data_IF_484235317841
#
_entry.id   IF_484235317841
#
_cell.length_a   1.000
_cell.length_b   1.000
_cell.length_c   1.000
_cell.angle_alpha   90.00
_cell.angle_beta   90.00
_cell.angle_gamma   90.00
#
_symmetry.space_group_name_H-M   'P 1'
#
loop_
_entity.id
_entity.type
_entity.pdbx_description
1 polymer ?
#
# COMPACT_ATOMS: atom_id res chain seq x y z
N UNK A 1 15.59 32.18 -8.43
CA UNK A 1 16.52 31.14 -7.10
C UNK A 1 15.78 30.02 -6.78
N UNK A 2 14.78 29.58 -5.86
CA UNK A 2 14.14 28.79 -5.58
C UNK A 2 13.60 27.49 -6.30
N UNK A 3 12.75 28.72 -7.46
CA UNK A 3 12.10 27.74 -8.38
C UNK A 3 13.51 27.10 -9.54
N UNK A 4 14.35 27.80 -9.77
CA UNK A 4 15.55 26.92 -10.71
C UNK A 4 16.37 26.10 -9.58
N UNK A 5 16.32 26.16 -8.42
CA UNK A 5 17.36 25.42 -7.62
C UNK A 5 16.18 23.93 -7.48
N UNK A 6 14.81 24.53 -7.21
CA UNK A 6 13.58 22.84 -7.71
C UNK A 6 14.00 22.49 -8.84
N UNK A 7 13.96 23.17 -10.02
CA UNK A 7 14.40 22.88 -11.16
C UNK A 7 15.74 21.49 -11.44
N UNK A 8 16.66 22.56 -10.82
CA UNK A 8 17.90 21.31 -10.69
C UNK A 8 17.81 20.25 -10.26
N UNK A 9 16.89 20.20 -9.05
CA UNK A 9 16.99 19.41 -7.89
C UNK A 9 16.29 17.96 -9.06
N UNK A 10 15.30 18.42 -9.57
CA UNK A 10 14.63 17.50 -10.32
C UNK A 10 14.79 17.05 -11.42
N UNK A 11 16.22 17.74 -12.27
CA UNK A 11 16.78 16.99 -13.24
C UNK A 11 17.74 16.36 -13.17
N UNK A 12 18.39 16.60 -11.51
CA UNK A 12 19.37 15.22 -10.76
C UNK A 12 18.90 14.43 -10.59
N UNK A 13 17.48 14.33 -9.63
CA UNK A 13 17.03 13.49 -8.97
C UNK A 13 15.84 12.46 -10.37
N UNK A 14 15.51 12.99 -11.07
CA UNK A 14 14.76 12.21 -12.14
C UNK A 14 15.33 12.14 -13.36
N UNK A 15 16.22 13.05 -14.09
CA UNK A 15 17.11 12.32 -15.13
C UNK A 15 18.10 11.19 -14.79
N UNK A 16 18.38 10.82 -13.96
CA UNK A 16 19.06 9.73 -12.54
C UNK A 16 18.05 8.57 -13.08
N UNK A 17 17.00 8.84 -13.45
CA UNK A 17 16.22 7.77 -13.45
C UNK A 17 16.17 7.79 -15.55
N UNK A 18 16.49 8.58 -16.30
CA UNK A 18 16.75 7.98 -17.66
C UNK A 18 17.70 7.58 -18.37
N UNK A 19 17.89 6.77 -19.28
CA UNK A 19 18.85 6.31 -20.23
C UNK A 19 19.41 7.72 -20.22
N UNK A 20 21.17 7.17 -19.94
CA UNK A 20 22.16 8.37 -20.23
C UNK A 20 22.77 8.12 -21.60
N UNK A 21 23.56 9.43 -22.32
CA UNK A 21 23.52 9.44 -23.59
C UNK A 21 24.37 8.19 -23.98
N UNK A 22 24.26 7.12 -23.37
CA UNK A 22 25.03 5.52 -23.95
C UNK A 22 24.21 4.19 -24.01
N UNK A 23 22.83 5.33 -23.71
CA UNK A 23 22.14 4.45 -23.89
C UNK A 23 21.48 3.16 -22.35
N UNK A 24 22.33 3.60 -21.31
CA UNK A 24 22.41 2.76 -20.05
C UNK A 24 21.36 3.74 -18.88
N UNK A 25 20.63 2.40 -18.29
CA UNK A 25 19.64 3.70 -17.25
C UNK A 25 20.62 3.89 -15.87
N UNK A 26 20.49 5.18 -15.08
CA UNK A 26 21.35 5.65 -14.63
C UNK A 26 20.96 5.45 -13.19
N UNK A 27 19.97 4.78 -12.83
CA UNK A 27 19.52 4.20 -11.49
C UNK A 27 20.06 3.32 -11.00
N UNK A 28 20.69 2.18 -11.46
CA UNK A 28 21.65 1.73 -10.64
C UNK A 28 23.26 2.48 -10.17
N UNK A 29 23.49 3.69 -10.58
CA UNK A 29 24.45 4.32 -9.81
C UNK A 29 24.24 4.85 -8.92
N UNK A 30 23.29 5.14 -8.58
CA UNK A 30 22.32 5.86 -7.56
C UNK A 30 22.24 5.13 -6.47
N UNK A 31 21.92 3.36 -6.99
CA UNK A 31 21.76 2.62 -5.76
C UNK A 31 23.54 1.95 -5.47
N UNK A 32 24.07 2.04 -6.61
CA UNK A 32 25.69 1.75 -6.19
C UNK A 32 25.96 2.93 -4.98
N UNK A 33 25.78 3.80 -5.05
CA UNK A 33 26.32 4.57 -4.15
C UNK A 33 25.82 4.45 -2.52
N UNK A 34 24.25 4.46 -2.41
CA UNK A 34 23.95 3.95 -1.23
C UNK A 34 23.77 2.80 -1.04
N UNK A 35 24.13 1.24 -1.44
CA UNK A 35 23.95 0.12 -1.30
C UNK A 35 25.35 -0.09 -1.58
N UNK A 36 25.95 -0.09 -2.07
CA UNK A 36 27.43 -0.56 -2.74
C UNK A 36 27.05 -1.86 -3.67
N UNK A 37 28.15 -2.58 -3.47
CA UNK A 37 27.81 -4.14 -4.33
C UNK A 37 28.87 -5.02 -3.68
N UNK A 38 30.07 -5.60 -4.33
CA UNK A 38 31.63 -6.13 -4.01
C UNK A 38 31.53 -5.98 -2.16
N UNK A 39 31.73 -4.57 -1.82
CA UNK A 39 32.08 -4.73 -0.64
C UNK A 39 30.98 -5.02 0.42
N UNK A 40 29.89 -4.64 0.31
CA UNK A 40 28.41 -5.11 0.74
C UNK A 40 28.57 -6.77 1.17
N UNK A 41 28.47 -7.36 -0.12
CA UNK A 41 27.76 -8.50 0.15
C UNK A 41 29.31 -9.45 0.21
N UNK A 42 30.63 -9.16 0.70
CA UNK A 42 31.77 -9.64 1.71
C UNK A 42 31.79 -9.67 2.87
N UNK A 43 31.62 -8.19 3.06
CA UNK A 43 31.73 -7.66 4.35
C UNK A 43 30.46 -8.02 5.44
N UNK A 44 29.24 -8.00 4.89
CA UNK A 44 27.38 -8.04 5.49
C UNK A 44 27.05 -9.19 5.24
N UNK A 45 27.12 -9.80 3.88
CA UNK A 45 26.61 -10.79 3.98
C UNK A 45 27.66 -11.89 4.07
N UNK A 46 28.72 -11.73 3.94
CA UNK A 46 29.90 -13.04 4.35
C UNK A 46 29.71 -13.93 3.30
N UNK A 47 29.39 -13.82 1.65
CA UNK A 47 29.39 -14.43 0.44
C UNK A 47 31.06 -14.14 -0.11
N UNK A 48 30.88 -15.21 -0.37
CA UNK A 48 32.74 -14.82 -1.17
C UNK A 48 32.00 -14.50 -2.97
N UNK A 49 33.21 -13.65 -3.33
CA UNK A 49 33.16 -13.36 -4.78
C UNK A 49 32.76 -14.22 -6.13
N UNK A 50 33.04 -15.53 -5.38
CA UNK A 50 32.64 -16.79 -6.36
C UNK A 50 31.07 -16.99 -6.20
N UNK A 51 30.64 -16.87 -4.90
CA UNK A 51 29.20 -17.18 -4.51
C UNK A 51 28.04 -16.04 -5.05
N UNK A 52 28.93 -15.08 -4.87
CA UNK A 52 28.32 -13.69 -5.53
C UNK A 52 28.13 -13.87 -7.06
N UNK A 53 29.00 -14.02 -7.96
CA UNK A 53 29.22 -13.89 -9.37
C UNK A 53 28.09 -15.12 -9.73
N UNK A 54 28.03 -16.35 -8.95
CA UNK A 54 26.98 -17.13 -9.46
C UNK A 54 25.68 -16.56 -9.61
N UNK A 55 25.38 -15.65 -8.47
CA UNK A 55 23.84 -15.20 -8.60
C UNK A 55 23.77 -14.50 -9.10
N UNK A 56 24.64 -12.75 -9.08
CA UNK A 56 24.41 -11.57 -9.55
C UNK A 56 25.82 -11.33 -10.51
N UNK A 57 25.68 -12.05 -11.68
CA UNK A 57 26.78 -11.79 -12.51
C UNK A 57 27.19 -10.18 -12.59
N UNK A 58 26.15 -9.74 -12.42
CA UNK A 58 26.17 -7.95 -12.80
C UNK A 58 25.70 -7.26 -11.76
N UNK A 59 26.28 -6.37 -11.20
CA UNK A 59 26.25 -5.35 -9.80
C UNK A 59 24.58 -4.93 -9.92
N UNK A 60 23.71 -4.65 -11.87
CA UNK A 60 22.29 -4.85 -11.88
C UNK A 60 21.59 -5.88 -11.09
N UNK A 61 21.82 -6.87 -11.55
CA UNK A 61 20.95 -8.05 -10.65
C UNK A 61 20.82 -8.25 -9.62
N UNK A 62 21.79 -7.57 -8.34
CA UNK A 62 21.35 -7.33 -7.27
C UNK A 62 21.41 -6.04 -7.31
N UNK A 63 21.14 -4.53 -7.78
CA UNK A 63 20.27 -4.04 -7.42
C UNK A 63 18.75 -4.14 -7.62
N UNK A 64 18.64 -5.48 -8.97
CA UNK A 64 16.99 -5.27 -9.06
C UNK A 64 16.36 -6.70 -8.27
N UNK A 65 17.45 -7.57 -7.44
CA UNK A 65 16.51 -8.27 -6.43
C UNK A 65 17.08 -7.37 -5.31
N UNK A 66 17.74 -6.56 -5.02
CA UNK A 66 16.71 -6.04 -3.63
C UNK A 66 15.83 -4.92 -3.70
N UNK A 67 15.44 -4.21 -4.94
CA UNK A 67 14.50 -3.81 -5.47
C UNK A 67 13.20 -4.40 -4.97
N UNK A 68 12.90 -5.74 -6.15
CA UNK A 68 12.37 -6.80 -5.99
C UNK A 68 11.54 -7.04 -4.43
N UNK A 69 12.60 -7.32 -3.61
CA UNK A 69 12.40 -7.53 -2.25
C UNK A 69 11.49 -6.60 -1.42
N UNK A 70 12.55 -5.26 -1.07
CA UNK A 70 11.90 -4.08 -0.99
C UNK A 70 10.19 -3.95 -1.21
N UNK A 71 9.95 -4.11 -2.57
CA UNK A 71 8.72 -4.24 -3.39
C UNK A 71 8.03 -5.05 -2.93
N UNK A 72 8.37 -6.43 -2.68
CA UNK A 72 7.62 -7.33 -2.93
C UNK A 72 6.15 -7.04 -1.51
N UNK A 73 5.13 -7.88 -2.01
CA UNK A 73 4.01 -7.66 -0.95
C UNK A 73 4.00 -8.81 0.23
N UNK A 74 5.75 -8.47 0.89
CA UNK A 74 5.35 -8.99 1.93
C UNK A 74 4.84 -8.36 3.27
N UNK A 75 4.00 -7.45 2.72
CA UNK A 75 2.51 -6.30 3.58
C UNK A 75 1.88 -7.45 3.91
N UNK A 76 1.35 -8.62 3.45
CA UNK A 76 0.22 -9.41 4.14
C UNK A 76 0.25 -10.84 3.14
N UNK A 77 1.16 -11.27 2.47
CA UNK A 77 1.48 -12.87 2.18
C UNK A 77 1.64 -14.46 3.20
N UNK A 78 0.90 -13.80 4.31
CA UNK A 78 0.91 -15.04 5.16
C UNK A 78 -1.27 -15.17 5.04
N UNK A 79 -1.48 -16.61 4.86
CA UNK A 79 -2.65 -16.56 5.59
C UNK A 79 -2.93 -16.60 6.67
N UNK A 80 -1.77 -16.56 7.49
CA UNK A 80 -1.65 -16.71 8.74
C UNK A 80 -1.38 -14.82 9.43
N UNK A 81 -1.98 -14.15 8.47
CA UNK A 81 -1.80 -12.64 8.46
C UNK A 81 -2.19 -12.25 10.15
N UNK A 82 -1.29 -11.92 11.08
CA UNK A 82 -2.10 -11.28 12.73
C UNK A 82 -2.89 -10.41 12.34
N UNK A 83 -3.27 -9.76 11.31
CA UNK A 83 -4.70 -9.78 11.34
C UNK A 83 -6.12 -9.87 11.29
N UNK A 84 -6.19 -11.19 10.97
CA UNK A 84 -7.35 -11.82 10.33
C UNK A 84 -8.00 -11.68 12.03
N UNK A 85 -7.39 -12.57 12.96
CA UNK A 85 -8.03 -12.70 14.37
C UNK A 85 -8.44 -11.21 14.85
N UNK A 86 -8.00 -10.56 14.83
CA UNK A 86 -8.21 -8.97 15.35
C UNK A 86 -9.34 -8.63 14.24
N UNK A 87 -9.39 -9.01 13.07
CA UNK A 87 -10.46 -8.60 11.86
C UNK A 87 -11.66 -9.06 12.30
N UNK A 88 -11.78 -10.32 12.86
CA UNK A 88 -13.23 -10.93 12.60
C UNK A 88 -13.07 -11.06 13.89
N UNK A 89 -12.43 -11.01 15.12
CA UNK A 89 -12.91 -10.29 16.92
C UNK A 89 -13.73 -8.73 16.33
N UNK A 90 -13.67 -7.77 15.91
CA UNK A 90 -13.54 -6.37 15.64
C UNK A 90 -15.35 -6.23 14.77
N UNK A 91 -14.95 -7.25 13.58
CA UNK A 91 -16.31 -7.68 12.64
C UNK A 91 -17.64 -7.94 13.65
N UNK A 92 -17.76 -8.47 14.37
CA UNK A 92 -18.54 -8.59 15.35
C UNK A 92 -19.20 -7.31 15.65
N UNK A 93 -18.66 -5.78 15.88
CA UNK A 93 -18.90 -4.68 16.09
C UNK A 93 -19.42 -4.11 14.69
N UNK A 94 -20.14 -2.55 14.92
CA UNK A 94 -20.23 -1.71 13.68
C UNK A 94 -19.39 -1.32 12.91
N UNK A 95 -19.48 -1.38 11.41
CA UNK A 95 -18.56 -1.34 10.31
C UNK A 95 -17.15 -0.35 10.21
N UNK A 96 -18.18 0.81 11.16
CA UNK A 96 -16.96 2.02 11.24
C UNK A 96 -15.62 1.86 12.84
N UNK A 97 -16.25 1.22 13.39
CA UNK A 97 -14.59 -0.19 14.13
C UNK A 97 -13.57 -0.45 13.00
N UNK A 98 -13.99 -1.36 12.63
CA UNK A 98 -13.26 -2.13 11.26
C UNK A 98 -12.51 -1.48 10.41
N UNK A 99 -13.44 -0.50 9.92
CA UNK A 99 -12.67 0.87 8.96
C UNK A 99 -11.56 1.65 9.47
N UNK A 100 -11.96 2.03 10.93
CA UNK A 100 -10.84 2.14 11.45
C UNK A 100 -9.61 1.82 11.72
N UNK A 101 -9.68 0.74 12.00
CA UNK A 101 -8.67 -0.46 12.70
C UNK A 101 -7.97 -0.58 11.39
N UNK A 102 -8.78 -0.59 9.98
CA UNK A 102 -8.09 -1.08 9.00
C UNK A 102 -7.12 0.05 8.41
N UNK A 103 -7.74 0.89 8.89
CA UNK A 103 -6.61 2.88 8.22
C UNK A 103 -5.64 3.13 9.51
N UNK A 104 -6.23 2.70 10.57
CA UNK A 104 -4.91 2.65 11.77
C UNK A 104 -3.66 1.61 11.58
N UNK A 105 -3.69 0.13 11.07
CA UNK A 105 -3.45 -0.71 11.47
C UNK A 105 -2.19 -0.75 10.18
N UNK A 106 -2.88 0.20 8.90
CA UNK A 106 -2.21 0.29 7.71
C UNK A 106 -0.90 1.18 7.90
N UNK A 107 -1.35 2.26 8.49
CA UNK A 107 -0.15 3.25 8.84
C UNK A 107 0.63 2.82 10.13
N UNK A 108 0.22 1.77 11.24
CA UNK A 108 1.39 1.72 12.07
C UNK A 108 2.02 0.66 11.13
N UNK A 109 1.60 -0.03 10.40
CA UNK A 109 3.11 -1.01 9.35
C UNK A 109 3.83 0.04 8.86
N UNK A 110 3.31 0.82 8.15
CA UNK A 110 4.05 1.63 7.43
C UNK A 110 5.10 2.04 8.07
N UNK A 111 4.65 3.39 9.36
CA UNK A 111 5.55 3.47 10.40
C UNK A 111 6.44 3.06 11.01
N UNK A 112 6.33 1.58 11.33
CA UNK A 112 7.19 0.91 11.82
C UNK A 112 8.23 0.50 10.72
N UNK A 113 8.22 0.39 9.64
CA UNK A 113 8.96 -0.52 8.86
C UNK A 113 9.83 0.03 7.77
N UNK A 114 11.16 -0.06 8.21
CA UNK A 114 11.67 1.09 7.31
C UNK A 114 11.73 0.74 5.89
N UNK A 115 11.53 -1.02 5.35
CA UNK A 115 11.37 -1.11 4.30
C UNK A 115 10.11 -0.35 3.76
N UNK A 116 9.10 -0.40 4.38
CA UNK A 116 7.75 0.04 3.66
C UNK A 116 8.22 1.50 2.99
N UNK A 117 9.02 2.44 4.01
CA UNK A 117 9.12 3.86 3.49
C UNK A 117 10.67 3.84 2.23
N UNK A 118 11.40 3.04 1.90
CA UNK A 118 12.02 2.71 1.08
C UNK A 118 10.98 2.16 -0.26
N UNK A 119 10.03 1.08 -0.33
CA UNK A 119 9.17 1.09 -1.09
C UNK A 119 8.78 2.22 -1.90
N UNK A 120 7.76 2.88 -0.83
CA UNK A 120 7.29 4.54 -1.40
C UNK A 120 8.07 5.69 -1.97
N UNK A 121 9.20 5.55 -1.28
CA UNK A 121 10.54 6.31 -2.21
C UNK A 121 10.97 6.06 -3.66
N UNK A 122 11.00 4.56 -3.48
CA UNK A 122 11.38 3.97 -4.87
C UNK A 122 10.43 4.13 -5.95
N UNK A 123 8.76 3.91 -5.18
CA UNK A 123 7.51 4.30 -6.54
C UNK A 123 8.04 5.54 -7.00
N UNK A 124 7.76 6.42 -5.85
CA UNK A 124 7.13 7.43 -6.15
C UNK A 124 8.66 8.75 -7.21
N UNK A 125 10.19 8.29 -6.69
CA UNK A 125 10.88 8.81 -7.53
C UNK A 125 11.25 7.88 -9.04
N UNK A 126 10.76 6.91 -8.97
CA UNK A 126 11.58 5.99 -10.75
C UNK A 126 10.06 5.03 -10.41
N UNK A 127 9.03 5.13 -10.76
CA UNK A 127 7.76 4.84 -11.32
C UNK A 127 8.29 4.10 -12.60
N UNK A 128 9.27 5.06 -14.02
CA UNK A 128 9.52 3.96 -15.10
C UNK A 128 10.13 3.13 -14.87
N UNK A 129 11.30 2.63 -13.86
CA UNK A 129 12.50 1.92 -13.69
C UNK A 129 11.85 0.61 -13.83
N UNK A 130 12.38 -0.38 -15.29
CA UNK A 130 11.47 -1.42 -15.25
C UNK A 130 11.31 -2.52 -14.08
N UNK A 131 12.90 -2.76 -12.96
CA UNK A 131 12.05 -3.58 -11.73
C UNK A 131 10.66 -2.89 -10.96
N UNK A 132 10.99 -1.74 -10.77
CA UNK A 132 10.07 -0.85 -9.71
C UNK A 132 8.60 -1.14 -10.45
N UNK A 133 8.64 -1.36 -12.13
CA UNK A 133 7.09 -1.00 -12.64
C UNK A 133 6.92 -2.70 -12.65
N UNK A 134 7.98 -3.42 -12.83
CA UNK A 134 7.79 -4.92 -12.84
C UNK A 134 6.74 -5.45 -11.01
N UNK A 135 7.31 -4.72 -10.36
CA UNK A 135 7.16 -5.12 -8.89
C UNK A 135 6.04 -4.38 -8.56
N UNK A 136 5.32 -3.46 -8.89
CA UNK A 136 4.25 -2.60 -9.33
C UNK A 136 3.56 -3.45 -9.54
N UNK A 137 3.37 -4.18 -10.88
CA UNK A 137 2.45 -4.53 -11.29
C UNK A 137 1.95 -6.07 -10.59
N UNK A 138 3.48 -6.61 -9.81
CA UNK A 138 2.79 -7.97 -9.08
C UNK A 138 2.42 -7.45 -7.73
N UNK A 139 2.60 -6.39 -7.52
CA UNK A 139 1.82 -6.25 -5.92
C UNK A 139 0.69 -5.63 -6.37
N UNK A 140 0.30 -4.90 -7.66
CA UNK A 140 -1.51 -4.58 -7.66
C UNK A 140 -1.93 -5.77 -8.07
N UNK A 141 -1.60 -7.13 -8.51
CA UNK A 141 -2.47 -8.32 -8.64
C UNK A 141 -2.53 -8.76 -7.37
N UNK A 142 -1.27 -9.39 -6.48
CA UNK A 142 -1.45 -9.52 -5.45
C UNK A 142 -2.06 -8.81 -4.04
N UNK A 143 -2.14 -7.14 -4.08
CA UNK A 143 -2.86 -6.68 -3.23
C UNK A 143 -4.41 -6.90 -3.77
N UNK A 144 -5.19 -7.08 -5.32
CA UNK A 144 -6.29 -7.05 -5.37
C UNK A 144 -6.74 -8.93 -4.86
N UNK A 145 -5.56 -9.77 -5.44
CA UNK A 145 -6.27 -11.18 -4.78
C UNK A 145 -6.06 -11.30 -3.47
N UNK A 146 -5.82 -10.69 -2.60
CA UNK A 146 -5.29 -11.15 -1.33
C UNK A 146 -6.64 -9.90 -0.68
N UNK A 147 -7.01 -8.60 -1.01
CA UNK A 147 -7.82 -7.07 -0.43
C UNK A 147 -9.26 -7.87 -0.41
N UNK A 148 -9.26 -7.92 -2.19
CA UNK A 148 -11.12 -8.08 -2.60
C UNK A 148 -11.67 -9.22 -1.95
N UNK A 149 -11.23 -10.37 -1.52
CA UNK A 149 -11.94 -11.17 -0.67
C UNK A 149 -12.42 -11.16 0.58
N UNK A 150 -11.03 -10.21 1.48
CA UNK A 150 -11.75 -9.30 2.76
C UNK A 150 -12.89 -8.75 2.42
N UNK A 151 -13.10 -7.90 1.07
CA UNK A 151 -14.01 -7.16 0.93
C UNK A 151 -15.06 -7.40 0.81
N UNK A 152 -15.18 -8.65 -0.15
CA UNK A 152 -16.05 -9.09 0.10
C UNK A 152 -17.09 -9.76 1.10
N UNK A 153 -16.25 -10.45 1.95
CA UNK A 153 -16.58 -10.89 3.46
C UNK A 153 -16.94 -10.01 4.47
N UNK A 154 -16.60 -8.83 4.26
CA UNK A 154 -16.92 -7.82 4.84
C UNK A 154 -18.30 -7.30 4.55
N UNK A 155 -18.11 -7.20 2.89
CA UNK A 155 -19.65 -6.59 2.74
C UNK A 155 -20.93 -7.52 2.67
N UNK A 156 -20.65 -8.91 2.82
CA UNK A 156 -21.59 -10.12 3.19
C UNK A 156 -21.93 -9.89 4.54
N UNK A 157 -20.91 -9.92 5.77
CA UNK A 157 -21.09 -9.48 6.89
C UNK A 157 -21.61 -8.52 7.44
N UNK A 158 -21.66 -7.42 6.56
CA UNK A 158 -22.31 -5.92 6.82
C UNK A 158 -23.96 -5.81 5.73
N UNK A 159 -23.82 -6.85 4.89
CA UNK A 159 -25.56 -7.14 4.15
C UNK A 159 -25.01 -5.60 3.42
N UNK A 160 -24.02 -5.41 2.67
CA UNK A 160 -23.69 -4.29 1.76
C UNK A 160 -24.04 -4.98 0.19
N UNK A 161 -24.43 -4.17 -0.35
CA UNK A 161 -25.11 -4.69 -1.62
C UNK A 161 -24.36 -3.42 -2.47
N UNK A 162 -23.28 -3.99 -3.82
CA UNK A 162 -22.67 -2.57 -4.61
C UNK A 162 -23.89 -2.04 -5.36
N UNK A 163 -24.10 -1.06 -6.22
CA UNK A 163 -24.87 -0.40 -6.44
C UNK A 163 -24.76 -1.39 -8.08
N UNK A 164 -25.89 -1.50 -8.98
CA UNK A 164 -25.70 -1.59 -10.48
C UNK A 164 -24.42 -1.07 -11.13
N UNK A 165 -23.27 -1.64 -11.68
CA UNK A 165 -22.31 -1.21 -12.35
C UNK A 165 -20.68 -1.38 -11.71
N UNK A 166 -21.16 -1.37 -9.86
CA UNK A 166 -19.93 -0.96 -9.64
C UNK A 166 -19.25 -2.49 -9.40
N UNK A 167 -17.75 -2.35 -9.20
CA UNK A 167 -17.24 -3.50 -9.44
C UNK A 167 -16.58 -3.56 -7.64
N UNK A 168 -16.38 -4.88 -7.24
CA UNK A 168 -15.86 -5.17 -5.48
C UNK A 168 -14.49 -4.21 -5.70
N UNK A 169 -13.82 -4.99 -6.98
CA UNK A 169 -12.29 -4.67 -7.22
C UNK A 169 -12.11 -3.49 -7.32
N UNK A 170 -13.18 -2.32 -7.82
CA UNK A 170 -13.00 -1.00 -8.11
C UNK A 170 -13.07 -0.34 -6.60
N UNK A 171 -13.61 -0.92 -5.26
CA UNK A 171 -13.78 -0.25 -4.17
C UNK A 171 -12.89 -0.58 -3.53
N UNK A 172 -12.24 -1.53 -3.77
CA UNK A 172 -11.08 -2.43 -2.84
C UNK A 172 -9.62 -1.65 -3.40
N UNK A 173 -9.57 -1.58 -4.73
CA UNK A 173 -8.48 -0.01 -5.22
C UNK A 173 -8.68 1.29 -4.24
N UNK A 174 -10.11 1.50 -4.24
CA UNK A 174 -10.22 3.12 -4.24
C UNK A 174 -9.71 3.01 -2.35
N UNK A 175 -10.29 1.98 -1.73
CA UNK A 175 -9.80 1.66 -0.52
C UNK A 175 -8.11 1.61 0.15
N UNK A 176 -7.54 0.86 -0.96
CA UNK A 176 -6.11 1.07 -1.16
C UNK A 176 -5.67 2.58 -0.98
N UNK A 177 -5.76 3.09 -2.38
CA UNK A 177 -5.41 4.36 -2.58
C UNK A 177 -5.73 5.51 -1.21
N UNK A 178 -6.76 5.73 -0.60
CA UNK A 178 -7.05 6.14 0.44
C UNK A 178 -6.12 5.79 1.69
N UNK A 179 -6.02 4.37 1.85
CA UNK A 179 -4.71 4.23 3.17
C UNK A 179 -3.18 4.23 2.70
N UNK A 180 -3.10 4.53 1.25
CA UNK A 180 -1.42 5.25 0.74
C UNK A 180 -1.29 6.26 0.65
N UNK A 181 -2.34 7.24 0.58
CA UNK A 181 -2.27 8.06 1.01
C UNK A 181 -2.41 9.10 2.30
N UNK A 182 -3.04 8.62 3.07
CA UNK A 182 -3.35 8.32 4.77
C UNK A 182 -1.64 8.60 5.17
N UNK A 183 -1.37 7.18 4.83
CA UNK A 183 0.18 6.89 5.09
C UNK A 183 0.99 7.91 4.50
N UNK A 184 0.94 8.49 3.71
CA UNK A 184 2.03 9.62 3.51
C UNK A 184 1.99 11.01 3.66
N UNK A 185 0.74 10.78 4.30
CA UNK A 185 0.19 12.29 5.48
C UNK A 185 0.63 12.23 6.48
N UNK A 186 0.50 10.88 7.09
CA UNK A 186 0.95 10.40 8.19
C UNK A 186 2.76 10.46 8.50
N UNK A 187 3.07 10.26 7.54
CA UNK A 187 5.33 10.15 7.40
C UNK A 187 5.18 11.43 7.18
N UNK A 188 4.55 12.54 6.68
CA UNK A 188 4.89 13.84 6.78
C UNK A 188 4.29 14.85 7.89
N UNK A 189 4.44 14.02 9.33
CA UNK A 189 4.05 14.25 10.62
C UNK A 189 2.29 15.00 10.34
N UNK A 190 1.30 14.77 9.22
CA UNK A 190 0.06 15.50 9.34
C UNK A 190 -0.68 14.26 9.52
N UNK A 191 -1.62 14.84 10.55
CA UNK A 191 -2.55 13.56 10.92
C UNK A 191 -4.26 14.40 10.67
N UNK A 192 -4.76 14.20 9.32
CA UNK A 192 -5.70 15.10 9.30
C UNK A 192 -7.05 14.13 9.92
N UNK A 193 -7.63 15.30 10.57
CA UNK A 193 -8.49 14.52 11.72
C UNK A 193 -10.03 15.50 10.99
N UNK A 194 -11.15 15.07 10.91
CA UNK A 194 -12.37 15.12 10.42
C UNK A 194 -13.09 14.65 11.27
N UNK A 195 -14.33 16.07 11.85
CA UNK A 195 -15.29 15.99 13.10
C UNK A 195 -16.47 15.59 11.85
N UNK A 196 -17.11 14.77 12.34
CA UNK A 196 -18.53 14.70 11.38
C UNK A 196 -19.21 15.53 12.37
N UNK A 197 -20.53 15.41 11.08
CA UNK A 197 -22.05 16.16 11.73
C UNK A 197 -22.93 15.93 13.10
N UNK A 198 -22.40 14.63 13.80
CA UNK A 198 -22.39 14.14 14.86
C UNK A 198 -21.27 14.66 15.82
N UNK A 199 -20.19 14.96 15.97
CA UNK A 199 -19.22 15.59 16.96
C UNK A 199 -18.41 13.96 16.61
N UNK A 200 -18.11 13.08 16.43
CA UNK A 200 -17.43 11.96 15.97
C UNK A 200 -16.17 12.37 15.60
N UNK A 201 -14.69 12.50 16.04
CA UNK A 201 -13.59 11.97 15.11
C UNK A 201 -13.06 11.17 14.56
N UNK A 202 -12.80 11.16 13.45
CA UNK A 202 -12.29 10.32 12.23
C UNK A 202 -10.85 10.88 11.26
N UNK A 203 -9.96 9.81 11.48
CA UNK A 203 -9.14 10.14 10.30
C UNK A 203 -9.95 10.55 9.07
N UNK A 204 -9.59 11.46 8.40
CA UNK A 204 -9.66 11.74 6.65
C UNK A 204 -10.16 10.67 5.73
N UNK A 205 -8.95 9.73 5.98
CA UNK A 205 -8.83 8.55 5.45
C UNK A 205 -9.70 7.59 5.53
N UNK A 206 -10.47 7.50 6.95
CA UNK A 206 -11.54 6.57 7.53
C UNK A 206 -12.44 7.20 7.07
N UNK A 207 -12.72 8.31 6.99
CA UNK A 207 -14.29 9.46 6.74
C UNK A 207 -14.66 8.88 5.29
N UNK A 208 -13.39 8.85 4.28
CA UNK A 208 -13.64 9.00 2.74
C UNK A 208 -14.27 7.45 2.69
N UNK A 209 -13.42 6.45 4.01
CA UNK A 209 -13.88 4.97 2.88
C UNK A 209 -14.96 4.77 3.45
N UNK A 210 -15.97 5.50 4.25
CA UNK A 210 -17.25 5.35 5.04
C UNK A 210 -17.92 6.51 3.77
N UNK A 211 -17.59 7.17 2.97
CA UNK A 211 -18.00 8.29 1.92
C UNK A 211 -17.70 7.13 0.60
N UNK A 212 -17.22 6.54 0.36
CA UNK A 212 -16.72 5.87 -0.83
C UNK A 212 -17.87 4.67 -0.19
N UNK A 213 -17.97 3.71 0.39
CA UNK A 213 -19.33 2.68 0.59
C UNK A 213 -20.44 3.20 0.80
N UNK A 214 -20.54 4.78 0.96
CA UNK A 214 -22.26 5.20 1.06
C UNK A 214 -22.41 5.31 -0.37
N UNK A 215 -21.60 5.80 -0.79
CA UNK A 215 -21.79 6.19 -2.71
C UNK A 215 -21.70 4.80 -3.65
N UNK A 216 -21.00 3.69 -3.25
CA UNK A 216 -20.84 2.52 -3.52
C UNK A 216 -21.68 2.03 -3.46
N UNK A 217 -22.48 1.42 -2.66
CA UNK A 217 -23.20 0.59 -2.02
C UNK A 217 -24.87 0.91 -0.91
N UNK A 218 -25.50 0.18 -1.39
CA UNK A 218 -26.86 0.03 -0.85
C UNK A 218 -26.83 -0.53 0.40
N UNK A 219 -27.56 -0.42 1.67
CA UNK A 219 -27.44 -1.23 2.93
C UNK A 219 -28.48 -2.60 2.71
N UNK A 220 -28.49 -3.33 3.95
CA UNK A 220 -29.33 -4.75 3.99
C UNK A 220 -30.64 -4.74 3.08
N UNK A 221 -31.38 -3.71 3.52
CA UNK A 221 -32.69 -3.60 3.37
C UNK A 221 -32.66 -2.60 2.24
N UNK A 222 -31.64 -2.20 0.77
CA UNK A 222 -31.61 -1.86 -0.01
C UNK A 222 -31.81 -0.47 0.15
N UNK A 223 -31.73 0.39 0.84
CA UNK A 223 -32.02 1.88 0.87
C UNK A 223 -30.29 2.64 1.03
N UNK A 224 -30.38 3.57 0.39
CA UNK A 224 -29.09 4.26 0.63
C UNK A 224 -28.92 4.47 1.89
N UNK A 225 -27.38 4.77 1.80
CA UNK A 225 -26.34 4.53 3.03
C UNK A 225 -26.03 6.14 3.51
N UNK A 226 -25.90 7.24 4.34
CA UNK A 226 -25.11 8.06 4.86
C UNK A 226 -23.65 7.27 5.16
N UNK A 227 -22.42 8.21 5.33
CA UNK A 227 -21.54 7.89 5.84
C UNK A 227 -21.58 7.26 7.38
N UNK A 228 -22.85 8.02 8.48
CA UNK A 228 -23.15 8.08 9.28
C UNK A 228 -23.57 6.56 9.47
N UNK A 229 -24.77 6.41 8.62
CA UNK A 229 -25.47 5.19 8.52
C UNK A 229 -24.33 3.69 8.30
N UNK A 230 -23.37 4.06 7.68
CA UNK A 230 -22.22 3.07 7.34
C UNK A 230 -21.22 2.98 8.34
N UNK A 231 -21.08 3.86 9.36
CA UNK A 231 -20.59 3.63 10.79
C UNK A 231 -20.50 3.21 11.69
N UNK A 232 -21.98 2.80 11.79
CA UNK A 232 -23.00 2.14 12.76
C UNK A 232 -23.81 1.29 12.17
N UNK A 233 -23.39 0.87 11.15
CA UNK A 233 -24.12 -0.34 10.70
C UNK A 233 -23.67 -1.82 11.78
N UNK A 234 -24.69 -2.32 11.74
CA UNK A 234 -24.41 -3.71 12.44
C UNK A 234 -24.00 -5.16 11.93
N UNK A 235 -23.44 -6.08 12.02
CA UNK A 235 -22.84 -7.08 11.15
C UNK A 235 -24.52 -8.20 11.07
N UNK A 236 -24.88 -8.84 9.82
CA UNK A 236 -25.94 -9.33 9.73
C UNK A 236 -25.61 -10.78 9.91
N UNK A 237 -24.07 -11.08 9.27
CA UNK A 237 -23.77 -12.95 9.45
C UNK A 237 -22.55 -12.08 9.94
N UNK A 238 -21.69 -13.19 10.84
CA UNK A 238 -20.14 -13.13 11.18
C UNK A 238 -18.78 -13.07 9.78
N UNK A 239 -18.36 -12.36 9.74
CA UNK A 239 -16.88 -12.54 9.22
C UNK A 239 -16.59 -13.97 8.78
N UNK A 240 -16.34 -14.40 7.53
CA UNK A 240 -16.20 -15.41 7.04
C UNK A 240 -14.85 -15.49 6.13
N UNK A 241 -13.29 -15.74 6.24
CA UNK A 241 -12.21 -15.35 6.01
C UNK A 241 -11.56 -17.04 5.39
N UNK A 242 -12.45 -18.03 5.55
CA UNK A 242 -12.17 -19.31 5.54
C UNK A 242 -11.80 -19.60 3.60
N UNK A 243 -12.25 -18.66 3.08
CA UNK A 243 -12.09 -18.94 1.58
C UNK A 243 -11.44 -17.83 1.08
N UNK A 244 -10.34 -16.62 2.00
CA UNK A 244 -9.59 -15.96 1.25
C UNK A 244 -8.29 -15.68 1.64
#
# INVERSE_FOLDING_TARGET
MLAEASNYLADRLLDDGRIDDEGRPTIPRTLSGALGHQPFVESVLGMSQHQMLRRWPLASDWYNDVINYVLRPARFASPASPLAAPLVELAKGPLGGVIRFLIDEANRAATTSRTLRVAEALQTLWPDYPPVRQALNAYRREVLELYVPIYEGLMVTYGLRPHPGVDVAAISWAFNALSSRNILEQLAGQSPVLVDTHGTPWTLAAHNCLLLIAGSCAGPDGRPLSPHDCANLPPVAPLDLSGA
#
